data_IF_217603009433
#
_entry.id   IF_217603009433
#
_cell.length_a   1.000
_cell.length_b   1.000
_cell.length_c   1.000
_cell.angle_alpha   90.00
_cell.angle_beta   90.00
_cell.angle_gamma   90.00
#
_symmetry.space_group_name_H-M   'P 1'
#
loop_
_entity.id
_entity.type
_entity.pdbx_description
1 polymer ?
#
# COMPACT_ATOMS: atom_id res chain seq x y z
N UNK A 1 9.67 25.95 4.29
CA UNK A 1 9.04 26.37 3.25
C UNK A 1 7.52 25.25 3.21
N UNK A 2 6.56 25.66 3.66
CA UNK A 2 5.04 25.11 3.79
C UNK A 2 4.40 24.36 2.78
N UNK A 3 3.90 23.44 2.94
CA UNK A 3 3.23 22.70 1.97
C UNK A 3 1.84 22.63 2.10
N UNK A 4 0.98 23.74 1.73
CA UNK A 4 -0.30 23.32 1.35
C UNK A 4 -1.24 22.45 0.75
N UNK A 5 -1.85 21.48 1.36
CA UNK A 5 -2.55 19.93 0.51
C UNK A 5 -4.05 20.55 0.82
N UNK A 6 -4.81 20.30 -0.40
CA UNK A 6 -6.05 20.85 -0.52
C UNK A 6 -6.86 19.17 -1.18
N UNK A 7 -7.69 18.94 -0.02
CA UNK A 7 -8.48 17.78 -0.24
C UNK A 7 -9.87 18.38 -1.02
N UNK A 8 -9.79 17.83 -2.35
CA UNK A 8 -10.90 18.15 -3.33
C UNK A 8 -11.06 16.96 -4.24
N UNK A 9 -10.81 15.60 -3.71
CA UNK A 9 -11.03 14.77 -4.61
C UNK A 9 -11.33 13.32 -3.37
N UNK A 10 -11.80 12.72 -4.39
CA UNK A 10 -11.56 11.20 -3.45
C UNK A 10 -10.70 10.89 -2.54
N UNK A 11 -11.17 9.99 -1.39
CA UNK A 11 -10.18 9.99 -0.26
C UNK A 11 -9.94 8.47 0.00
N UNK A 12 -8.57 7.78 0.35
CA UNK A 12 -8.83 6.89 0.83
C UNK A 12 -8.30 7.07 2.10
N UNK A 13 -8.52 5.76 3.24
CA UNK A 13 -8.05 5.43 4.48
C UNK A 13 -7.15 4.58 4.75
N UNK A 14 -5.50 5.02 4.75
CA UNK A 14 -4.70 4.38 5.08
C UNK A 14 -4.12 4.08 6.82
N UNK A 15 -4.15 3.24 7.10
CA UNK A 15 -4.07 3.19 8.72
C UNK A 15 -2.75 3.86 9.56
N UNK A 16 -2.80 5.12 10.63
CA UNK A 16 -2.04 5.76 10.67
C UNK A 16 -0.86 5.07 11.41
N UNK A 17 -1.02 3.89 12.10
CA UNK A 17 -0.07 3.31 12.68
C UNK A 17 1.40 2.62 11.52
N UNK A 18 0.45 2.17 10.77
CA UNK A 18 1.18 1.80 9.18
C UNK A 18 2.45 3.02 8.85
N UNK A 19 1.48 4.46 8.14
CA UNK A 19 2.46 5.24 7.69
C UNK A 19 3.32 6.05 8.79
N UNK A 20 3.24 5.87 10.20
CA UNK A 20 4.17 6.31 11.54
C UNK A 20 5.26 5.39 12.08
N UNK A 21 4.93 3.99 11.19
CA UNK A 21 6.10 2.89 11.59
C UNK A 21 7.62 3.43 11.03
N UNK A 22 8.53 3.96 11.93
CA UNK A 22 9.95 3.74 11.48
C UNK A 22 10.94 2.74 10.71
N UNK A 23 10.30 1.83 10.63
CA UNK A 23 10.77 0.25 10.16
C UNK A 23 10.27 -0.20 8.87
N UNK A 24 9.20 0.75 8.44
CA UNK A 24 8.56 0.41 7.54
C UNK A 24 9.69 1.88 6.37
N UNK A 25 9.91 1.08 5.22
CA UNK A 25 9.99 2.30 3.97
C UNK A 25 9.16 2.85 3.22
N UNK A 26 9.36 3.90 2.94
CA UNK A 26 8.58 5.08 2.23
C UNK A 26 8.25 4.25 1.45
N UNK A 27 9.01 3.53 0.52
CA UNK A 27 8.32 2.16 -0.81
C UNK A 27 7.07 1.29 -0.19
N UNK A 28 7.51 0.85 0.86
CA UNK A 28 6.45 -0.28 1.22
C UNK A 28 5.15 0.57 1.48
N UNK A 29 5.26 1.68 2.28
CA UNK A 29 4.11 2.58 2.73
C UNK A 29 3.35 2.88 1.71
N UNK A 30 4.35 3.98 0.49
CA UNK A 30 3.33 3.92 -1.08
C UNK A 30 2.92 2.58 -1.25
N UNK A 31 3.47 1.44 -1.56
CA UNK A 31 2.36 -0.01 -1.63
C UNK A 31 0.94 -0.19 -1.10
N UNK A 32 1.51 0.17 0.44
CA UNK A 32 -0.05 0.26 1.24
C UNK A 32 -0.95 1.31 1.08
N UNK A 33 -0.87 2.47 0.22
CA UNK A 33 -1.82 3.28 -0.66
C UNK A 33 -2.00 2.74 -1.62
N UNK A 34 -1.38 1.93 -2.86
CA UNK A 34 -1.51 1.62 -4.12
C UNK A 34 -3.08 0.40 -3.79
N UNK A 35 -2.62 -0.58 -2.83
CA UNK A 35 -3.52 -2.03 -2.33
C UNK A 35 -4.81 -1.11 -2.00
N UNK A 36 -5.10 0.15 -1.37
CA UNK A 36 -6.37 0.94 -0.94
C UNK A 36 -7.14 1.07 -2.17
N UNK A 37 -5.97 2.30 -2.71
CA UNK A 37 -6.68 3.04 -4.47
C UNK A 37 -7.15 1.78 -5.32
N UNK A 38 -6.43 0.60 -5.85
CA UNK A 38 -6.57 -0.30 -6.42
C UNK A 38 -7.76 -1.70 -5.77
N UNK A 39 -9.06 -1.03 -5.36
CA UNK A 39 -9.57 -1.65 -5.14
C UNK A 39 -11.07 -2.14 -5.45
N UNK A 40 -10.78 -1.48 -6.86
CA UNK A 40 -12.01 -1.71 -7.44
C UNK A 40 -12.55 -3.18 -8.55
N UNK A 41 -11.34 -3.72 -8.94
CA UNK A 41 -11.44 -5.12 -9.27
C UNK A 41 -10.11 -5.59 -8.79
N UNK A 42 -9.77 -6.99 -9.54
CA UNK A 42 -9.40 -7.77 -8.96
C UNK A 42 -7.80 -7.84 -10.06
N UNK A 43 -6.06 -7.43 -9.17
CA UNK A 43 -5.54 -7.17 -10.46
C UNK A 43 -4.26 -8.26 -9.81
N UNK A 44 -3.73 -8.46 -11.33
CA UNK A 44 -1.93 -9.35 -10.72
C UNK A 44 -1.23 -8.55 -9.92
N UNK A 45 -0.07 -9.26 -9.72
CA UNK A 45 1.06 -8.24 -9.43
C UNK A 45 1.63 -7.57 -10.76
N UNK A 46 1.77 -8.02 -11.62
CA UNK A 46 2.13 -7.55 -12.63
C UNK A 46 1.33 -6.35 -13.38
N UNK A 47 -0.44 -6.81 -12.80
CA UNK A 47 -1.17 -5.25 -13.32
C UNK A 47 -0.82 -4.10 -12.96
N UNK A 48 -0.91 -4.68 -11.44
CA UNK A 48 -1.16 -3.48 -10.38
C UNK A 48 0.47 -2.43 -10.43
N UNK A 49 1.53 -3.63 -10.57
CA UNK A 49 2.76 -2.45 -10.86
C UNK A 49 2.56 -1.84 -12.04
N UNK A 50 2.18 -2.18 -13.79
CA UNK A 50 1.82 -1.32 -14.26
C UNK A 50 0.96 -0.15 -14.24
N UNK A 51 -0.44 -0.28 -13.60
CA UNK A 51 -1.26 0.66 -13.49
C UNK A 51 -0.61 1.38 -12.55
N UNK A 52 0.23 0.98 -11.29
CA UNK A 52 0.84 2.01 -10.08
C UNK A 52 2.00 2.89 -10.52
N UNK A 53 2.79 2.53 -12.25
CA UNK A 53 3.97 2.93 -12.55
C UNK A 53 5.06 2.75 -11.85
N UNK A 54 5.01 1.47 -11.12
CA UNK A 54 6.21 0.60 -10.16
C UNK A 54 6.59 -0.65 -11.31
N UNK A 55 7.74 -0.78 -10.80
CA UNK A 55 8.17 -2.51 -11.24
C UNK A 55 7.59 -3.29 -10.41
N UNK A 56 7.22 -4.52 -10.78
CA UNK A 56 7.17 -6.25 -10.21
C UNK A 56 7.96 -5.99 -8.99
N UNK A 57 9.42 -5.68 -9.16
CA UNK A 57 10.27 -6.02 -7.85
C UNK A 57 9.61 -5.39 -6.70
N UNK A 58 9.68 -3.94 -7.04
CA UNK A 58 9.55 -2.86 -6.16
C UNK A 58 8.32 -3.52 -5.39
N UNK A 59 7.20 -3.66 -6.18
CA UNK A 59 5.45 -4.24 -5.73
C UNK A 59 5.84 -5.31 -4.37
N UNK A 60 6.51 -6.60 -5.19
CA UNK A 60 6.63 -7.37 -4.77
C UNK A 60 7.60 -6.93 -3.53
N UNK A 61 8.47 -6.19 -3.31
CA UNK A 61 9.74 -6.26 -2.13
C UNK A 61 8.54 -5.67 -1.12
N UNK A 62 7.93 -4.33 -1.35
CA UNK A 62 6.60 -3.86 -0.56
C UNK A 62 6.13 -4.51 0.14
N UNK A 63 5.31 -5.51 -0.61
CA UNK A 63 4.52 -6.35 -0.32
C UNK A 63 4.99 -7.40 0.69
N UNK A 64 5.98 -7.71 0.48
CA UNK A 64 6.89 -8.74 1.53
C UNK A 64 7.44 -8.20 2.95
N UNK A 65 7.91 -6.71 2.88
CA UNK A 65 8.09 -5.88 3.88
C UNK A 65 6.30 -5.87 4.87
N UNK A 66 5.62 -5.63 4.40
CA UNK A 66 4.63 -5.09 4.88
C UNK A 66 3.96 -6.54 5.27
N UNK A 67 4.03 -7.62 4.66
CA UNK A 67 3.76 -8.91 5.36
C UNK A 67 4.62 -9.56 6.49
N UNK A 68 6.05 -9.07 6.82
CA UNK A 68 6.78 -9.28 7.24
C UNK A 68 6.23 -8.48 8.86
N UNK A 69 5.69 -6.98 8.47
CA UNK A 69 4.97 -6.33 10.05
C UNK A 69 4.04 -6.53 10.43
N UNK A 70 3.72 -7.34 9.59
CA UNK A 70 1.63 -8.11 10.07
C UNK A 70 0.89 -6.90 9.46
N UNK A 71 1.00 -5.74 8.51
CA UNK A 71 0.20 -4.95 8.05
C UNK A 71 -0.66 -5.75 7.14
N UNK A 72 -0.48 -6.56 6.42
CA UNK A 72 -0.67 -7.12 5.51
C UNK A 72 -0.87 -8.76 5.42
N UNK A 73 -2.05 -9.53 5.25
CA UNK A 73 -1.44 -11.28 5.07
C UNK A 73 -2.24 -11.28 3.38
N UNK A 74 -2.07 -12.81 3.42
CA UNK A 74 -2.64 -13.02 2.02
C UNK A 74 -3.30 -14.01 2.12
N UNK A 75 -4.49 -14.01 1.88
CA UNK A 75 -5.07 -14.77 1.94
C UNK A 75 -6.05 -15.47 1.24
N UNK A 76 -6.29 -16.90 0.11
CA UNK A 76 -7.43 -16.78 -1.04
C UNK A 76 -7.22 -16.00 -2.06
N UNK A 77 -5.54 -16.30 -2.48
CA UNK A 77 -5.13 -15.46 -3.53
C UNK A 77 -5.29 -14.06 -3.34
N UNK A 78 -5.44 -13.41 -2.37
CA UNK A 78 -5.45 -12.05 -2.12
C UNK A 78 -4.57 -11.37 -0.85
N UNK A 79 -4.26 -10.19 -1.09
CA UNK A 79 -3.47 -8.97 0.31
C UNK A 79 -4.40 -8.14 0.86
N UNK A 80 -4.47 -8.82 1.62
CA UNK A 80 -5.71 -8.11 2.67
C UNK A 80 -4.61 -7.22 3.93
N UNK A 81 -5.84 -5.41 3.67
CA UNK A 81 -4.74 -4.37 4.79
C UNK A 81 -5.54 -4.75 5.93
N UNK A 82 -4.56 -5.21 6.94
CA UNK A 82 -5.48 -5.13 8.28
C UNK A 82 -5.57 -3.88 9.10
N UNK A 83 -6.21 -3.50 10.17
CA UNK A 83 -6.33 -3.03 11.34
C UNK A 83 -5.22 -3.66 12.14
N UNK A 84 -4.35 -2.56 12.25
CA UNK A 84 -3.01 -3.08 13.04
C UNK A 84 -3.53 -1.78 14.71
N UNK A 85 -4.00 -2.02 15.70
CA UNK A 85 -4.06 -1.43 17.37
C UNK A 85 -2.39 -1.29 17.78
#
# INVERSE_FOLDING_TARGET
METKIIRACDMIEIPRKLLHDPELTLAAKGVSGTLVAFNDRDYSTTELAEESGTSEIELIDGLEELLAHGYIRYQDNAYILQEVM
#
